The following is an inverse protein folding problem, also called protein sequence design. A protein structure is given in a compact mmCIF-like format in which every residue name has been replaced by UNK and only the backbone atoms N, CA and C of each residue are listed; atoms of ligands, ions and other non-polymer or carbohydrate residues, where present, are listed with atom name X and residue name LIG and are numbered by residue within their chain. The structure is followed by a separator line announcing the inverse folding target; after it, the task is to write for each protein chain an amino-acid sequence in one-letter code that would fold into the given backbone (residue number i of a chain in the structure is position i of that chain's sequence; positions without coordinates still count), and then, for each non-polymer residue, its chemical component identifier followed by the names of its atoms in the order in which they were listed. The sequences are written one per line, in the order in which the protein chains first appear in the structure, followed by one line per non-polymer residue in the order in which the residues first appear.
data_IF_400745531827
#
_entry.id   IF_400745531827
#
_cell.length_a   1.000
_cell.length_b   1.000
_cell.length_c   1.000
_cell.angle_alpha   90.00
_cell.angle_beta   90.00
_cell.angle_gamma   90.00
#
_symmetry.space_group_name_H-M   'P 1'
#
loop_
_entity.id
_entity.type
_entity.pdbx_description
1 polymer ?
2 polymer ?
3 water ?
#
# COMPACT_ATOMS: atom_id res chain seq x y z
N UNK A 46 -7.95 -1.62 33.87
CA UNK A 46 -7.04 -1.69 32.73
C UNK A 46 -6.73 -3.13 32.37
N UNK A 47 -6.85 -4.03 33.34
CA UNK A 47 -6.53 -5.44 33.12
C UNK A 47 -7.46 -6.08 32.10
N UNK A 48 -8.72 -5.65 32.05
CA UNK A 48 -9.65 -6.15 31.05
C UNK A 48 -9.15 -5.79 29.65
N UNK A 49 -8.77 -4.53 29.46
CA UNK A 49 -8.22 -4.12 28.17
C UNK A 49 -6.88 -4.76 27.88
N UNK A 50 -6.09 -5.07 28.92
CA UNK A 50 -4.75 -5.60 28.69
C UNK A 50 -4.79 -7.01 28.11
N UNK A 51 -5.75 -7.83 28.55
CA UNK A 51 -5.85 -9.18 28.02
C UNK A 51 -6.53 -9.20 26.66
N UNK A 52 -7.43 -8.24 26.41
CA UNK A 52 -8.00 -8.07 25.07
C UNK A 52 -6.92 -7.82 24.03
N UNK A 53 -5.78 -7.26 24.45
CA UNK A 53 -4.63 -7.17 23.56
C UNK A 53 -4.12 -8.56 23.19
N UNK A 54 -3.95 -9.44 24.19
CA UNK A 54 -3.44 -10.77 23.92
C UNK A 54 -4.40 -11.60 23.08
N UNK A 55 -5.69 -11.32 23.17
CA UNK A 55 -6.67 -12.09 22.41
C UNK A 55 -6.54 -11.82 20.91
N UNK A 56 -6.43 -10.54 20.54
CA UNK A 56 -6.42 -10.14 19.13
C UNK A 56 -5.04 -9.72 18.67
N UNK A 57 -3.99 -10.02 19.45
CA UNK A 57 -2.64 -9.74 18.98
C UNK A 57 -2.33 -10.51 17.71
N UNK A 58 -2.76 -11.77 17.65
CA UNK A 58 -2.55 -12.56 16.44
C UNK A 58 -3.25 -11.98 15.24
N UNK A 59 -4.50 -11.52 15.42
CA UNK A 59 -5.24 -10.95 14.30
C UNK A 59 -4.62 -9.65 13.83
N UNK A 60 -4.15 -8.82 14.76
CA UNK A 60 -3.55 -7.53 14.40
C UNK A 60 -2.27 -7.73 13.59
N UNK A 61 -1.41 -8.66 14.02
CA UNK A 61 -0.17 -8.90 13.30
C UNK A 61 -0.42 -9.53 11.94
N UNK A 62 -1.41 -10.41 11.85
CA UNK A 62 -1.81 -10.94 10.54
C UNK A 62 -2.38 -9.83 9.66
N UNK A 63 -3.10 -8.89 10.27
CA UNK A 63 -3.63 -7.76 9.50
C UNK A 63 -2.50 -6.85 9.01
N UNK A 64 -1.49 -6.64 9.85
CA UNK A 64 -0.35 -5.83 9.43
C UNK A 64 0.43 -6.50 8.31
N UNK A 65 0.62 -7.82 8.41
CA UNK A 65 1.33 -8.54 7.35
C UNK A 65 0.57 -8.47 6.03
N UNK A 66 -0.76 -8.60 6.08
CA UNK A 66 -1.55 -8.51 4.86
C UNK A 66 -1.51 -7.09 4.28
N UNK A 67 -1.55 -6.07 5.15
CA UNK A 67 -1.43 -4.70 4.69
C UNK A 67 -0.07 -4.47 4.04
N UNK A 68 1.01 -4.95 4.68
CA UNK A 68 2.34 -4.85 4.10
C UNK A 68 2.41 -5.52 2.73
N UNK A 69 1.85 -6.72 2.62
CA UNK A 69 1.89 -7.43 1.36
C UNK A 69 1.11 -6.74 0.25
N UNK A 70 -0.05 -6.18 0.60
CA UNK A 70 -0.85 -5.48 -0.39
C UNK A 70 -0.12 -4.23 -0.88
N UNK A 71 0.52 -3.49 0.04
CA UNK A 71 1.23 -2.29 -0.36
C UNK A 71 2.47 -2.60 -1.19
N UNK A 72 3.13 -3.73 -0.91
CA UNK A 72 4.21 -4.18 -1.77
C UNK A 72 3.71 -4.41 -3.20
N UNK A 73 2.58 -5.10 -3.34
CA UNK A 73 2.03 -5.38 -4.65
C UNK A 73 1.56 -4.10 -5.32
N UNK A 74 0.92 -3.21 -4.56
CA UNK A 74 0.50 -1.92 -5.12
C UNK A 74 1.70 -1.10 -5.58
N UNK A 75 2.82 -1.21 -4.86
CA UNK A 75 4.05 -0.55 -5.32
C UNK A 75 4.50 -1.11 -6.66
N UNK A 76 4.49 -2.44 -6.80
CA UNK A 76 4.90 -3.05 -8.06
C UNK A 76 3.91 -2.71 -9.18
N UNK A 77 2.61 -2.72 -8.86
CA UNK A 77 1.61 -2.44 -9.88
C UNK A 77 1.68 -0.99 -10.36
N UNK A 78 1.94 -0.06 -9.44
CA UNK A 78 2.09 1.33 -9.85
C UNK A 78 3.27 1.55 -10.77
N UNK A 79 4.38 0.86 -10.50
CA UNK A 79 5.55 0.98 -11.36
C UNK A 79 5.30 0.32 -12.72
N UNK A 80 4.61 -0.82 -12.73
CA UNK A 80 4.27 -1.47 -13.99
C UNK A 80 3.33 -0.62 -14.83
N UNK A 81 2.45 0.15 -14.18
CA UNK A 81 1.59 1.07 -14.93
C UNK A 81 2.43 2.11 -15.66
N UNK A 82 3.50 2.60 -15.02
CA UNK A 82 4.40 3.54 -15.68
C UNK A 82 5.13 2.89 -16.84
N UNK A 83 5.68 1.69 -16.62
CA UNK A 83 6.37 0.98 -17.70
C UNK A 83 5.43 0.73 -18.87
N UNK A 84 4.18 0.35 -18.58
CA UNK A 84 3.20 0.13 -19.64
C UNK A 84 2.95 1.42 -20.42
N UNK A 85 2.82 2.55 -19.73
CA UNK A 85 2.58 3.82 -20.40
C UNK A 85 3.79 4.23 -21.25
N UNK A 86 4.99 3.98 -20.75
CA UNK A 86 6.19 4.28 -21.54
C UNK A 86 6.24 3.42 -22.79
N UNK A 87 5.89 2.14 -22.67
CA UNK A 87 5.87 1.26 -23.83
C UNK A 87 4.86 1.73 -24.86
N UNK A 88 3.71 2.25 -24.42
CA UNK A 88 2.73 2.78 -25.35
C UNK A 88 3.30 3.96 -26.13
N UNK A 89 4.07 4.83 -25.45
CA UNK A 89 4.70 5.95 -26.14
C UNK A 89 5.78 5.46 -27.10
N UNK A 90 6.54 4.44 -26.70
CA UNK A 90 7.55 3.87 -27.58
C UNK A 90 6.90 3.33 -28.84
N UNK A 91 5.73 2.71 -28.72
CA UNK A 91 5.03 2.20 -29.90
C UNK A 91 4.62 3.34 -30.82
N UNK A 92 4.13 4.44 -30.25
CA UNK A 92 3.79 5.61 -31.06
C UNK A 92 4.97 6.08 -31.89
N UNK A 93 6.17 6.10 -31.29
CA UNK A 93 7.35 6.57 -31.99
C UNK A 93 7.79 5.58 -33.05
N UNK A 94 7.69 4.27 -32.76
CA UNK A 94 8.03 3.26 -33.76
C UNK A 94 7.10 3.37 -34.96
N UNK A 95 5.79 3.54 -34.71
CA UNK A 95 4.84 3.70 -35.81
C UNK A 95 5.15 4.97 -36.59
N UNK A 96 5.42 6.07 -35.89
CA UNK A 96 5.77 7.31 -36.57
C UNK A 96 7.01 7.14 -37.43
N UNK A 97 8.02 6.42 -36.92
CA UNK A 97 9.23 6.17 -37.69
C UNK A 97 8.96 5.32 -38.92
N UNK A 98 8.03 4.37 -38.82
CA UNK A 98 7.68 3.53 -39.96
C UNK A 98 6.92 4.26 -41.06
N UNK A 99 6.46 5.47 -40.78
CA UNK A 99 5.73 6.25 -41.75
C UNK A 99 6.40 7.57 -42.07
N UNK A 100 7.68 7.70 -41.75
CA UNK A 100 8.40 8.95 -41.99
C UNK A 100 9.36 8.86 -43.17
N UNK A 101 9.16 9.73 -44.16
CA UNK A 101 10.01 9.78 -45.35
C UNK A 101 10.77 11.09 -45.51
N UNK A 102 10.78 11.90 -44.45
CA UNK A 102 11.45 13.20 -44.46
C UNK A 102 12.85 13.21 -45.06
N UNK A 106 16.35 11.01 -42.55
CA UNK A 106 16.99 10.06 -41.63
C UNK A 106 17.46 10.76 -40.36
N UNK A 107 17.52 12.10 -40.41
CA UNK A 107 17.73 12.86 -39.18
C UNK A 107 16.45 12.92 -38.35
N UNK A 108 15.29 12.86 -39.01
CA UNK A 108 14.05 12.62 -38.29
C UNK A 108 14.07 11.26 -37.62
N UNK A 109 14.59 10.25 -38.31
CA UNK A 109 14.71 8.91 -37.72
C UNK A 109 15.64 8.92 -36.53
N UNK A 110 16.75 9.66 -36.62
CA UNK A 110 17.71 9.70 -35.51
C UNK A 110 17.09 10.39 -34.29
N UNK A 111 16.32 11.46 -34.51
CA UNK A 111 15.68 12.15 -33.40
C UNK A 111 14.61 11.26 -32.75
N UNK A 112 13.87 10.50 -33.55
CA UNK A 112 12.92 9.55 -32.99
C UNK A 112 13.65 8.48 -32.19
N UNK A 113 14.77 7.98 -32.72
CA UNK A 113 15.52 6.95 -32.02
C UNK A 113 16.10 7.47 -30.72
N UNK A 114 16.53 8.74 -30.68
CA UNK A 114 17.01 9.32 -29.43
C UNK A 114 15.93 9.28 -28.35
N UNK A 115 14.69 9.61 -28.71
CA UNK A 115 13.59 9.56 -27.74
C UNK A 115 13.33 8.13 -27.29
N UNK A 116 13.30 7.19 -28.24
CA UNK A 116 13.06 5.79 -27.90
C UNK A 116 14.12 5.28 -26.95
N UNK A 117 15.39 5.57 -27.23
CA UNK A 117 16.48 5.11 -26.38
C UNK A 117 16.39 5.70 -24.98
N UNK A 118 15.96 6.97 -24.88
CA UNK A 118 15.75 7.56 -23.57
C UNK A 118 14.56 6.92 -22.85
N UNK A 119 13.54 6.53 -23.60
CA UNK A 119 12.35 5.92 -22.99
C UNK A 119 12.65 4.50 -22.51
N UNK A 120 13.39 3.72 -23.29
CA UNK A 120 13.77 2.39 -22.82
C UNK A 120 14.72 2.48 -21.64
N UNK A 121 15.48 3.57 -21.54
CA UNK A 121 16.30 3.79 -20.35
C UNK A 121 15.43 4.13 -19.15
N UNK A 122 14.33 4.86 -19.36
CA UNK A 122 13.35 5.07 -18.30
C UNK A 122 12.80 3.74 -17.81
N UNK A 123 12.52 2.82 -18.73
CA UNK A 123 12.03 1.50 -18.36
C UNK A 123 13.07 0.76 -17.51
N UNK A 124 14.35 0.88 -17.90
CA UNK A 124 15.41 0.27 -17.09
C UNK A 124 15.47 0.88 -15.70
N UNK A 125 15.32 2.20 -15.60
CA UNK A 125 15.36 2.85 -14.30
C UNK A 125 14.24 2.40 -13.38
N UNK A 126 13.03 2.25 -13.93
CA UNK A 126 11.90 1.78 -13.13
C UNK A 126 12.16 0.37 -12.64
N UNK A 127 12.66 -0.51 -13.51
CA UNK A 127 12.90 -1.89 -13.09
C UNK A 127 14.01 -1.99 -12.07
N UNK A 128 14.95 -1.04 -12.07
CA UNK A 128 16.09 -1.09 -11.16
C UNK A 128 15.84 -0.39 -9.84
N UNK A 129 14.95 0.60 -9.79
CA UNK A 129 14.77 1.39 -8.58
C UNK A 129 13.50 1.06 -7.81
N UNK A 130 12.54 0.34 -8.41
CA UNK A 130 11.30 0.03 -7.72
C UNK A 130 11.58 -0.88 -6.53
N UNK A 131 11.17 -0.45 -5.33
CA UNK A 131 11.55 -1.09 -4.10
C UNK A 131 10.41 -1.06 -3.10
N UNK A 132 10.39 -2.05 -2.21
CA UNK A 132 9.54 -2.03 -1.03
C UNK A 132 10.33 -2.61 0.14
N UNK A 133 10.56 -1.79 1.16
CA UNK A 133 11.33 -2.18 2.34
C UNK A 133 12.72 -2.70 1.93
N UNK A 134 13.31 -2.03 0.95
CA UNK A 134 14.65 -2.37 0.49
C UNK A 134 14.74 -3.55 -0.45
N UNK A 135 13.62 -4.19 -0.80
CA UNK A 135 13.62 -5.33 -1.70
C UNK A 135 13.36 -4.86 -3.12
N UNK A 136 14.27 -5.21 -4.04
CA UNK A 136 14.07 -4.93 -5.46
C UNK A 136 12.97 -5.82 -6.01
N UNK A 137 11.92 -5.22 -6.55
CA UNK A 137 10.74 -5.96 -6.99
C UNK A 137 10.74 -6.32 -8.47
N UNK A 138 11.27 -5.44 -9.32
CA UNK A 138 11.08 -5.57 -10.77
C UNK A 138 12.36 -5.81 -11.55
N UNK A 139 13.50 -6.02 -10.89
CA UNK A 139 14.76 -6.18 -11.60
C UNK A 139 15.08 -7.64 -11.91
N UNK A 140 14.17 -8.56 -11.65
CA UNK A 140 14.42 -9.97 -11.88
C UNK A 140 14.90 -10.75 -10.68
N UNK A 141 15.06 -10.08 -9.53
CA UNK A 141 15.46 -10.79 -8.31
C UNK A 141 14.53 -11.95 -8.01
N UNK A 142 13.23 -11.77 -8.27
CA UNK A 142 12.22 -12.73 -7.89
C UNK A 142 11.58 -13.43 -9.09
N UNK A 143 12.27 -13.48 -10.23
CA UNK A 143 11.73 -14.14 -11.41
C UNK A 143 11.71 -15.66 -11.22
N UNK A 144 10.81 -16.32 -11.95
CA UNK A 144 10.82 -17.77 -11.98
C UNK A 144 12.09 -18.24 -12.68
N UNK A 145 12.58 -19.42 -12.29
CA UNK A 145 13.78 -20.00 -12.90
C UNK A 145 13.59 -21.51 -12.93
N UNK A 146 12.79 -21.97 -13.90
CA UNK A 146 12.55 -23.40 -14.04
C UNK A 146 13.78 -24.12 -14.59
N UNK A 147 14.66 -23.41 -15.30
CA UNK A 147 15.88 -24.04 -15.79
C UNK A 147 16.86 -24.30 -14.65
N UNK A 148 16.93 -23.38 -13.68
CA UNK A 148 17.80 -23.56 -12.52
C UNK A 148 17.07 -23.10 -11.26
N UNK A 149 16.32 -24.00 -10.64
CA UNK A 149 15.54 -23.63 -9.44
C UNK A 149 16.41 -23.21 -8.27
N UNK A 150 17.64 -23.69 -8.21
CA UNK A 150 18.55 -23.28 -7.15
C UNK A 150 18.80 -21.78 -7.14
N UNK A 151 18.57 -21.12 -8.28
CA UNK A 151 18.76 -19.68 -8.40
C UNK A 151 17.47 -18.89 -8.23
N UNK A 152 16.35 -19.54 -7.92
CA UNK A 152 15.07 -18.86 -7.84
C UNK A 152 14.83 -18.32 -6.43
N UNK A 153 14.30 -17.10 -6.37
CA UNK A 153 13.88 -16.48 -5.12
C UNK A 153 12.39 -16.18 -5.19
N UNK A 154 11.68 -16.42 -4.08
CA UNK A 154 10.24 -16.26 -4.03
C UNK A 154 9.86 -15.18 -3.03
N UNK A 155 8.80 -14.44 -3.34
CA UNK A 155 8.12 -13.62 -2.36
C UNK A 155 7.07 -14.48 -1.65
N UNK A 156 7.04 -14.43 -0.33
CA UNK A 156 6.15 -15.25 0.48
C UNK A 156 5.07 -14.37 1.08
N UNK A 157 3.81 -14.77 0.89
CA UNK A 157 2.66 -14.11 1.49
C UNK A 157 1.84 -15.13 2.28
N UNK A 158 1.03 -14.66 3.20
CA UNK A 158 0.16 -15.52 3.99
C UNK A 158 -1.29 -15.21 3.64
N UNK A 159 -2.02 -16.25 3.26
CA UNK A 159 -3.28 -16.13 2.55
C UNK A 159 -4.32 -16.97 3.27
N UNK A 160 -5.57 -16.89 2.80
CA UNK A 160 -6.64 -17.69 3.34
C UNK A 160 -7.22 -17.10 4.60
N UNK A 161 -8.31 -17.72 5.04
CA UNK A 161 -8.84 -17.39 6.36
C UNK A 161 -7.82 -17.74 7.41
N UNK A 162 -7.66 -16.85 8.39
CA UNK A 162 -6.68 -16.89 9.49
C UNK A 162 -5.26 -16.54 9.02
N UNK A 163 -5.05 -16.31 7.72
CA UNK A 163 -3.76 -15.81 7.21
C UNK A 163 -2.60 -16.73 7.58
N UNK A 164 -2.80 -18.04 7.48
CA UNK A 164 -1.77 -19.01 7.81
C UNK A 164 -1.28 -19.83 6.62
N UNK A 165 -1.95 -19.75 5.48
CA UNK A 165 -1.58 -20.52 4.30
C UNK A 165 -0.56 -19.72 3.48
N UNK A 166 0.66 -20.23 3.40
CA UNK A 166 1.71 -19.52 2.69
C UNK A 166 1.64 -19.79 1.19
N UNK A 167 1.89 -18.77 0.39
CA UNK A 167 2.03 -18.90 -1.06
C UNK A 167 3.34 -18.25 -1.47
N UNK A 168 3.91 -18.74 -2.57
CA UNK A 168 5.09 -18.17 -3.18
C UNK A 168 4.70 -17.41 -4.43
N UNK A 169 5.30 -16.24 -4.62
CA UNK A 169 4.99 -15.36 -5.75
C UNK A 169 6.29 -14.92 -6.41
N UNK A 170 6.29 -14.93 -7.73
CA UNK A 170 7.44 -14.49 -8.51
C UNK A 170 7.06 -13.27 -9.35
N UNK A 171 8.05 -12.43 -9.61
CA UNK A 171 7.90 -11.25 -10.45
C UNK A 171 9.02 -11.26 -11.48
N UNK A 172 8.65 -11.16 -12.76
CA UNK A 172 9.63 -11.27 -13.83
C UNK A 172 10.46 -9.99 -13.96
N UNK A 173 11.62 -10.13 -14.59
CA UNK A 173 12.45 -9.00 -14.96
C UNK A 173 11.68 -8.09 -15.91
N UNK A 174 11.55 -6.81 -15.53
CA UNK A 174 10.82 -5.83 -16.32
C UNK A 174 11.75 -4.80 -16.95
N UNK A 175 13.05 -5.07 -16.98
CA UNK A 175 13.96 -4.22 -17.71
C UNK A 175 13.79 -4.34 -19.21
N UNK A 176 14.37 -3.38 -19.93
CA UNK A 176 14.15 -3.29 -21.37
C UNK A 176 14.73 -4.49 -22.12
N UNK A 177 15.82 -5.08 -21.63
CA UNK A 177 16.39 -6.24 -22.30
C UNK A 177 15.68 -7.54 -21.96
N UNK A 178 14.68 -7.50 -21.09
CA UNK A 178 13.91 -8.69 -20.72
C UNK A 178 12.48 -8.65 -21.26
N UNK A 179 12.16 -7.65 -22.08
CA UNK A 179 10.84 -7.53 -22.70
C UNK A 179 10.98 -7.61 -24.21
N UNK A 180 10.07 -8.33 -24.86
CA UNK A 180 10.14 -8.49 -26.29
C UNK A 180 9.70 -9.87 -26.76
N UNK A 181 10.20 -10.31 -27.90
CA UNK A 181 9.81 -11.60 -28.47
C UNK A 181 10.61 -12.69 -27.78
N UNK A 182 9.94 -13.54 -27.01
CA UNK A 182 10.58 -14.62 -26.31
C UNK A 182 10.73 -15.84 -27.19
N UNK A 183 11.81 -16.59 -26.97
CA UNK A 183 12.01 -17.86 -27.66
C UNK A 183 11.23 -18.95 -26.92
N UNK A 184 11.47 -20.20 -27.28
CA UNK A 184 10.71 -21.32 -26.72
C UNK A 184 10.85 -21.34 -25.21
N UNK A 185 12.05 -21.04 -24.76
CA UNK A 185 12.34 -20.92 -23.34
C UNK A 185 12.14 -19.44 -22.94
N UNK A 186 12.56 -19.09 -21.74
CA UNK A 186 12.42 -17.71 -21.27
C UNK A 186 13.24 -16.64 -21.98
N UNK A 187 14.30 -17.06 -22.65
CA UNK A 187 15.25 -16.20 -23.34
C UNK A 187 14.77 -15.32 -24.49
N UNK A 188 15.44 -14.17 -24.66
CA UNK A 188 15.14 -13.28 -25.77
C UNK A 188 16.36 -13.25 -26.67
N UNK A 189 16.20 -13.66 -27.91
CA UNK A 189 17.30 -13.70 -28.86
C UNK A 189 17.77 -12.28 -29.19
N UNK A 190 18.89 -12.20 -29.91
CA UNK A 190 19.45 -10.91 -30.28
C UNK A 190 18.48 -10.13 -31.16
N UNK A 191 18.47 -8.82 -30.99
CA UNK A 191 17.63 -7.87 -31.73
C UNK A 191 16.14 -8.05 -31.45
N UNK A 192 15.76 -8.82 -30.43
CA UNK A 192 14.36 -9.11 -30.16
C UNK A 192 13.84 -8.47 -28.89
N UNK A 193 14.64 -7.67 -28.19
CA UNK A 193 14.21 -7.02 -26.96
C UNK A 193 13.96 -5.53 -27.20
N UNK A 194 13.19 -4.93 -26.29
CA UNK A 194 12.91 -3.50 -26.36
C UNK A 194 14.21 -2.69 -26.35
N UNK A 195 15.23 -3.19 -25.63
CA UNK A 195 16.52 -2.52 -25.59
C UNK A 195 17.23 -2.51 -26.95
N UNK A 196 16.81 -3.38 -27.87
CA UNK A 196 17.46 -3.47 -29.17
C UNK A 196 16.79 -2.62 -30.24
N UNK A 197 15.68 -1.95 -29.92
CA UNK A 197 14.95 -1.17 -30.91
C UNK A 197 15.85 -0.11 -31.53
N UNK A 198 15.81 0.00 -32.86
CA UNK A 198 16.63 0.97 -33.57
C UNK A 198 15.88 1.33 -34.87
N UNK A 199 15.12 2.42 -34.84
CA UNK A 199 14.32 2.81 -35.99
C UNK A 199 15.15 3.44 -37.10
N UNK A 200 16.42 3.78 -36.85
CA UNK A 200 17.26 4.26 -37.94
C UNK A 200 17.50 3.16 -38.97
N UNK A 201 17.35 1.89 -38.59
CA UNK A 201 17.48 0.79 -39.53
C UNK A 201 16.35 0.77 -40.55
N UNK A 202 15.26 1.51 -40.30
CA UNK A 202 14.14 1.55 -41.25
C UNK A 202 14.55 2.20 -42.58
N UNK A 203 15.63 2.97 -42.59
CA UNK A 203 16.02 3.67 -43.81
C UNK A 203 16.62 2.72 -44.84
N UNK A 204 17.21 1.61 -44.40
CA UNK A 204 17.88 0.68 -45.30
C UNK A 204 17.19 -0.67 -45.41
N UNK A 205 16.03 -0.85 -44.79
CA UNK A 205 15.35 -2.14 -44.78
C UNK A 205 13.87 -1.95 -45.04
N UNK A 206 13.30 -2.83 -45.85
CA UNK A 206 11.87 -2.82 -46.09
C UNK A 206 11.12 -3.19 -44.80
N UNK A 207 9.84 -2.86 -44.78
CA UNK A 207 9.04 -3.05 -43.56
C UNK A 207 8.98 -4.53 -43.15
N UNK A 208 9.04 -5.45 -44.11
CA UNK A 208 8.95 -6.86 -43.81
C UNK A 208 10.32 -7.51 -43.63
N UNK A 209 11.38 -6.72 -43.49
CA UNK A 209 12.71 -7.28 -43.26
C UNK A 209 12.73 -8.02 -41.92
N UNK A 210 13.37 -9.18 -41.91
CA UNK A 210 13.43 -9.99 -40.70
C UNK A 210 14.17 -9.25 -39.59
N UNK A 211 13.63 -9.37 -38.38
CA UNK A 211 14.26 -8.89 -37.15
C UNK A 211 14.29 -7.36 -37.03
N UNK A 212 14.72 -6.67 -38.08
CA UNK A 212 14.96 -5.23 -37.99
C UNK A 212 14.04 -4.40 -38.86
N UNK A 213 13.19 -5.01 -39.68
CA UNK A 213 12.20 -4.25 -40.41
C UNK A 213 11.15 -3.65 -39.48
N UNK A 214 10.34 -2.74 -40.05
CA UNK A 214 9.34 -2.05 -39.25
C UNK A 214 8.38 -3.03 -38.59
N UNK A 215 7.91 -4.02 -39.35
CA UNK A 215 6.94 -4.98 -38.81
C UNK A 215 7.52 -5.75 -37.64
N UNK A 216 8.78 -6.18 -37.75
CA UNK A 216 9.39 -6.98 -36.68
C UNK A 216 9.63 -6.15 -35.44
N UNK A 217 10.15 -4.93 -35.59
CA UNK A 217 10.40 -4.08 -34.44
C UNK A 217 9.11 -3.65 -33.77
N UNK A 218 8.05 -3.43 -34.56
CA UNK A 218 6.74 -3.16 -33.98
C UNK A 218 6.24 -4.34 -33.16
N UNK A 219 6.52 -5.57 -33.63
CA UNK A 219 6.11 -6.76 -32.90
C UNK A 219 6.81 -6.85 -31.55
N UNK A 220 8.07 -6.40 -31.47
CA UNK A 220 8.78 -6.39 -30.20
C UNK A 220 8.06 -5.54 -29.17
N UNK A 221 7.53 -4.39 -29.59
CA UNK A 221 6.83 -3.51 -28.67
C UNK A 221 5.49 -4.11 -28.24
N UNK A 222 4.75 -4.69 -29.19
CA UNK A 222 3.46 -5.30 -28.87
C UNK A 222 3.61 -6.42 -27.84
N UNK A 223 4.61 -7.28 -28.04
CA UNK A 223 4.84 -8.38 -27.10
C UNK A 223 5.24 -7.86 -25.74
N UNK A 224 6.04 -6.79 -25.70
CA UNK A 224 6.47 -6.22 -24.42
C UNK A 224 5.30 -5.62 -23.67
N UNK A 225 4.40 -4.94 -24.38
CA UNK A 225 3.22 -4.37 -23.73
C UNK A 225 2.41 -5.46 -23.04
N UNK A 226 2.17 -6.56 -23.75
CA UNK A 226 1.39 -7.66 -23.17
C UNK A 226 2.11 -8.33 -22.02
N UNK A 227 3.44 -8.40 -22.08
CA UNK A 227 4.20 -8.99 -20.97
C UNK A 227 4.04 -8.16 -19.71
N UNK A 228 4.05 -6.83 -19.84
CA UNK A 228 3.85 -5.97 -18.67
C UNK A 228 2.41 -6.08 -18.18
N UNK A 229 1.45 -6.15 -19.10
CA UNK A 229 0.05 -6.30 -18.70
C UNK A 229 -0.18 -7.63 -17.99
N UNK A 230 0.46 -8.70 -18.47
CA UNK A 230 0.30 -10.01 -17.82
C UNK A 230 0.90 -10.02 -16.42
N UNK A 231 2.06 -9.38 -16.24
CA UNK A 231 2.67 -9.36 -14.93
C UNK A 231 1.82 -8.57 -13.93
N UNK A 232 1.23 -7.47 -14.39
CA UNK A 232 0.38 -6.67 -13.50
C UNK A 232 -0.89 -7.43 -13.13
N UNK A 233 -1.47 -8.17 -14.08
CA UNK A 233 -2.68 -8.92 -13.79
C UNK A 233 -2.42 -10.04 -12.79
N UNK A 234 -1.27 -10.71 -12.92
CA UNK A 234 -0.94 -11.78 -11.98
C UNK A 234 -0.75 -11.23 -10.56
N UNK A 235 -0.15 -10.05 -10.45
CA UNK A 235 0.00 -9.43 -9.13
C UNK A 235 -1.34 -8.98 -8.57
N UNK A 236 -2.26 -8.54 -9.44
CA UNK A 236 -3.59 -8.19 -8.98
C UNK A 236 -4.36 -9.36 -8.42
N UNK A 237 -4.15 -10.56 -8.96
CA UNK A 237 -4.80 -11.74 -8.41
C UNK A 237 -4.29 -12.04 -7.00
N UNK A 238 -2.99 -11.86 -6.76
CA UNK A 238 -2.46 -12.03 -5.42
C UNK A 238 -3.03 -10.99 -4.48
N UNK A 239 -3.10 -9.74 -4.93
CA UNK A 239 -3.72 -8.69 -4.13
C UNK A 239 -5.15 -9.04 -3.76
N UNK A 240 -5.90 -9.63 -4.70
CA UNK A 240 -7.27 -10.03 -4.41
C UNK A 240 -7.31 -11.07 -3.30
N UNK A 241 -6.38 -12.02 -3.32
CA UNK A 241 -6.35 -13.05 -2.28
C UNK A 241 -6.04 -12.45 -0.92
N UNK A 242 -5.14 -11.47 -0.88
CA UNK A 242 -4.83 -10.81 0.39
C UNK A 242 -6.00 -9.98 0.89
N UNK A 243 -6.77 -9.39 -0.02
CA UNK A 243 -7.97 -8.65 0.39
C UNK A 243 -8.97 -9.56 1.08
N UNK A 244 -9.20 -10.75 0.51
CA UNK A 244 -10.12 -11.70 1.13
C UNK A 244 -9.63 -12.12 2.49
N UNK A 245 -8.31 -12.27 2.66
CA UNK A 245 -7.75 -12.59 3.96
C UNK A 245 -8.06 -11.48 4.97
N UNK A 246 -7.90 -10.23 4.55
CA UNK A 246 -8.15 -9.09 5.45
C UNK A 246 -9.60 -9.10 5.91
N UNK A 247 -10.54 -9.39 5.00
CA UNK A 247 -11.94 -9.37 5.35
C UNK A 247 -12.34 -10.54 6.24
N UNK A 248 -11.66 -11.68 6.11
CA UNK A 248 -11.90 -12.77 7.05
C UNK A 248 -11.27 -12.49 8.41
N UNK A 249 -10.09 -11.88 8.41
CA UNK A 249 -9.48 -11.46 9.68
C UNK A 249 -10.37 -10.46 10.41
N UNK A 250 -10.95 -9.51 9.67
CA UNK A 250 -11.84 -8.53 10.29
C UNK A 250 -13.09 -9.19 10.84
N UNK A 251 -13.67 -10.14 10.10
CA UNK A 251 -14.84 -10.85 10.60
C UNK A 251 -14.49 -11.66 11.84
N UNK A 252 -13.30 -12.26 11.87
CA UNK A 252 -12.87 -12.99 13.05
C UNK A 252 -12.75 -12.06 14.26
N UNK A 253 -12.15 -10.88 14.06
CA UNK A 253 -12.07 -9.92 15.15
C UNK A 253 -13.41 -9.34 15.54
N UNK A 254 -14.32 -9.21 14.58
CA UNK A 254 -15.65 -8.70 14.88
C UNK A 254 -16.42 -9.66 15.78
N UNK A 255 -16.21 -10.97 15.60
CA UNK A 255 -16.91 -11.95 16.44
C UNK A 255 -16.34 -11.97 17.86
N UNK A 256 -15.03 -11.79 18.00
CA UNK A 256 -14.38 -11.91 19.31
C UNK A 256 -14.54 -10.67 20.18
N UNK A 257 -15.10 -9.58 19.64
CA UNK A 257 -15.29 -8.35 20.40
C UNK A 257 -16.75 -7.93 20.40
N UNK A 258 -17.68 -8.89 20.45
CA UNK A 258 -19.09 -8.58 20.44
C UNK A 258 -19.42 -7.56 21.52
N UNK A 259 -20.18 -6.54 21.12
CA UNK A 259 -20.50 -5.33 21.90
C UNK A 259 -19.38 -4.30 21.86
N UNK A 260 -18.24 -4.64 21.24
CA UNK A 260 -17.27 -3.64 20.78
C UNK A 260 -17.09 -3.67 19.28
N UNK A 261 -17.60 -4.69 18.60
CA UNK A 261 -17.84 -4.69 17.16
C UNK A 261 -19.17 -4.02 16.79
N UNK A 262 -19.66 -3.11 17.63
CA UNK A 262 -21.07 -2.69 17.55
C UNK A 262 -21.33 -1.72 16.40
N UNK A 263 -20.31 -1.09 15.86
CA UNK A 263 -20.53 -0.04 14.87
C UNK A 263 -20.41 -0.62 13.46
N UNK A 264 -21.49 -0.50 12.67
CA UNK A 264 -21.67 -1.23 11.42
C UNK A 264 -21.30 -0.43 10.19
N UNK A 265 -21.69 0.85 10.16
CA UNK A 265 -21.73 1.60 8.92
C UNK A 265 -21.40 3.06 9.23
N UNK A 266 -21.35 3.86 8.17
CA UNK A 266 -20.99 5.27 8.31
C UNK A 266 -22.02 6.01 9.16
N UNK A 267 -23.31 5.73 8.92
CA UNK A 267 -24.36 6.42 9.68
C UNK A 267 -24.19 6.19 11.18
N UNK A 268 -23.95 4.94 11.59
CA UNK A 268 -23.78 4.65 13.00
C UNK A 268 -22.51 5.29 13.55
N UNK A 269 -21.41 5.22 12.79
CA UNK A 269 -20.15 5.77 13.27
C UNK A 269 -20.22 7.29 13.39
N UNK A 270 -20.81 7.96 12.40
CA UNK A 270 -20.99 9.41 12.49
C UNK A 270 -21.78 9.78 13.75
N UNK A 271 -22.92 9.12 13.94
CA UNK A 271 -23.79 9.43 15.06
C UNK A 271 -23.14 9.06 16.39
N UNK A 272 -22.41 7.95 16.42
CA UNK A 272 -21.75 7.55 17.67
C UNK A 272 -20.57 8.46 17.99
N UNK A 273 -19.90 8.97 16.95
CA UNK A 273 -18.77 9.88 17.19
C UNK A 273 -19.25 11.17 17.86
N UNK A 274 -20.35 11.75 17.35
CA UNK A 274 -20.89 12.96 17.95
C UNK A 274 -21.39 12.70 19.37
N UNK A 275 -22.07 11.57 19.58
CA UNK A 275 -22.58 11.24 20.90
C UNK A 275 -21.44 11.02 21.89
N UNK A 276 -20.40 10.29 21.48
CA UNK A 276 -19.28 10.04 22.38
C UNK A 276 -18.48 11.31 22.64
N UNK A 277 -18.34 12.17 21.62
CA UNK A 277 -17.63 13.43 21.81
C UNK A 277 -18.32 14.29 22.86
N UNK A 278 -19.66 14.32 22.86
CA UNK A 278 -20.39 15.12 23.84
C UNK A 278 -20.36 14.49 25.23
N UNK A 279 -20.28 13.17 25.30
CA UNK A 279 -20.16 12.51 26.61
C UNK A 279 -18.79 12.77 27.22
N UNK A 280 -17.75 12.84 26.39
CA UNK A 280 -16.42 13.19 26.90
C UNK A 280 -16.44 14.61 27.46
N UNK A 281 -17.06 15.54 26.74
CA UNK A 281 -17.18 16.92 27.21
C UNK A 281 -17.93 16.99 28.53
N UNK A 282 -19.03 16.23 28.64
CA UNK A 282 -19.92 16.34 29.78
C UNK A 282 -19.44 15.58 31.01
N UNK A 283 -18.56 14.58 30.83
CA UNK A 283 -18.07 13.76 31.93
C UNK A 283 -16.54 13.73 31.89
N UNK A 284 -15.93 14.91 32.11
CA UNK A 284 -14.48 15.03 31.98
C UNK A 284 -13.74 14.10 32.94
N UNK A 285 -14.21 14.00 34.19
CA UNK A 285 -13.53 13.14 35.16
C UNK A 285 -13.62 11.67 34.74
N UNK A 286 -14.79 11.25 34.26
CA UNK A 286 -14.92 9.87 33.77
C UNK A 286 -14.04 9.63 32.54
N UNK A 287 -13.93 10.64 31.67
CA UNK A 287 -13.09 10.49 30.49
C UNK A 287 -11.63 10.32 30.88
N UNK A 288 -11.16 11.11 31.86
CA UNK A 288 -9.80 10.96 32.36
C UNK A 288 -9.57 9.58 32.94
N UNK A 289 -10.49 9.12 33.79
CA UNK A 289 -10.36 7.79 34.37
C UNK A 289 -10.38 6.72 33.30
N UNK A 290 -11.15 6.93 32.23
CA UNK A 290 -11.35 5.89 31.24
C UNK A 290 -10.14 5.73 30.33
N UNK A 291 -9.48 6.84 29.96
CA UNK A 291 -8.53 6.80 28.85
C UNK A 291 -7.12 7.25 29.20
N UNK A 292 -6.94 8.14 30.18
CA UNK A 292 -5.63 8.71 30.46
C UNK A 292 -4.73 7.72 31.21
N UNK A 293 -4.44 6.60 30.55
CA UNK A 293 -3.73 5.50 31.19
C UNK A 293 -2.53 5.04 30.36
N UNK A 294 -1.89 5.95 29.63
CA UNK A 294 -0.73 5.59 28.84
C UNK A 294 0.56 5.84 29.62
N UNK A 295 1.56 5.04 29.32
CA UNK A 295 2.82 5.29 30.01
C UNK A 295 3.79 6.01 29.06
N UNK A 296 4.59 6.94 29.60
CA UNK A 296 5.27 7.92 28.73
C UNK A 296 6.19 7.31 27.69
N UNK A 297 6.84 6.19 27.97
CA UNK A 297 7.77 5.64 26.99
C UNK A 297 7.03 4.96 25.83
N UNK A 298 5.80 4.50 26.05
CA UNK A 298 5.00 3.98 24.95
C UNK A 298 4.54 5.09 24.02
N UNK A 299 4.31 6.28 24.56
CA UNK A 299 3.82 7.39 23.74
C UNK A 299 4.92 7.90 22.81
N UNK A 300 6.14 8.06 23.34
CA UNK A 300 7.26 8.50 22.50
C UNK A 300 7.51 7.52 21.36
N UNK A 301 7.35 6.23 21.63
CA UNK A 301 7.61 5.22 20.60
C UNK A 301 6.54 5.28 19.50
N UNK A 302 5.28 5.49 19.88
CA UNK A 302 4.21 5.54 18.89
C UNK A 302 4.24 6.82 18.06
N UNK A 303 4.86 7.88 18.56
CA UNK A 303 4.91 9.16 17.86
C UNK A 303 6.14 9.30 16.97
N UNK A 304 6.97 8.28 16.86
CA UNK A 304 8.10 8.32 15.95
C UNK A 304 7.63 8.36 14.49
N UNK B 13 11.45 14.21 23.79
CA UNK B 13 11.63 15.61 24.12
C UNK B 13 11.62 15.82 25.63
N UNK B 14 10.49 16.24 26.16
CA UNK B 14 10.36 16.50 27.58
C UNK B 14 9.07 15.84 28.08
N UNK B 15 8.84 14.60 27.65
CA UNK B 15 7.60 13.86 27.97
C UNK B 15 7.24 13.53 29.41
N UNK B 16 8.19 13.09 30.24
CA UNK B 16 7.88 12.75 31.62
C UNK B 16 7.23 13.93 32.35
N UNK B 17 7.32 15.07 31.69
CA UNK B 17 6.74 16.35 32.08
C UNK B 17 5.21 16.32 31.96
N UNK B 18 4.70 15.73 30.88
CA UNK B 18 3.28 15.81 30.56
C UNK B 18 2.45 15.05 31.57
N UNK B 19 1.27 15.60 31.89
CA UNK B 19 0.30 14.91 32.70
C UNK B 19 -0.32 13.76 31.91
N UNK B 20 -0.99 12.82 32.59
CA UNK B 20 -1.66 11.74 31.84
C UNK B 20 -2.62 12.23 30.79
N UNK B 21 -3.40 13.28 31.08
CA UNK B 21 -4.32 13.80 30.08
C UNK B 21 -3.59 14.40 28.89
N UNK B 22 -2.46 15.05 29.13
CA UNK B 22 -1.68 15.64 28.04
C UNK B 22 -1.03 14.56 27.18
N UNK B 23 -0.66 13.43 27.78
CA UNK B 23 -0.13 12.32 27.00
C UNK B 23 -1.16 11.80 26.00
N UNK B 24 -2.39 11.61 26.46
CA UNK B 24 -3.45 11.12 25.57
C UNK B 24 -3.69 12.10 24.43
N UNK B 25 -3.66 13.40 24.73
CA UNK B 25 -3.87 14.41 23.70
C UNK B 25 -2.78 14.30 22.62
N UNK B 26 -1.57 14.00 23.06
CA UNK B 26 -0.44 13.82 22.15
C UNK B 26 -0.71 12.65 21.19
N UNK B 27 -1.30 11.57 21.69
CA UNK B 27 -1.66 10.42 20.87
C UNK B 27 -2.71 10.80 19.81
N UNK B 28 -3.77 11.49 20.21
CA UNK B 28 -4.78 11.90 19.24
C UNK B 28 -4.16 12.76 18.14
N UNK B 29 -3.27 13.68 18.52
CA UNK B 29 -2.66 14.57 17.54
C UNK B 29 -1.73 13.81 16.61
N UNK B 30 -0.97 12.85 17.15
CA UNK B 30 -0.13 12.02 16.30
C UNK B 30 -0.92 11.18 15.33
N UNK B 31 -2.05 10.63 15.79
CA UNK B 31 -2.90 9.84 14.91
C UNK B 31 -3.38 10.67 13.72
N UNK B 32 -3.84 11.89 13.98
CA UNK B 32 -4.27 12.78 12.91
C UNK B 32 -3.12 13.09 11.95
N UNK B 33 -1.93 13.35 12.50
CA UNK B 33 -0.77 13.68 11.68
C UNK B 33 -0.43 12.54 10.72
N UNK B 34 -0.49 11.30 11.22
CA UNK B 34 -0.13 10.16 10.37
C UNK B 34 -1.20 9.88 9.33
N UNK B 35 -2.48 10.12 9.66
CA UNK B 35 -3.54 9.96 8.66
C UNK B 35 -3.37 10.98 7.54
N UNK B 36 -3.06 12.23 7.91
CA UNK B 36 -2.87 13.27 6.89
C UNK B 36 -1.67 12.96 6.01
N UNK B 37 -0.58 12.46 6.61
CA UNK B 37 0.58 12.09 5.83
C UNK B 37 0.26 10.95 4.85
N UNK B 38 -0.59 10.02 5.27
CA UNK B 38 -0.95 8.91 4.41
C UNK B 38 -1.84 9.36 3.26
N UNK B 39 -2.78 10.26 3.53
CA UNK B 39 -3.58 10.84 2.46
C UNK B 39 -2.69 11.52 1.42
N UNK B 40 -1.73 12.33 1.90
CA UNK B 40 -0.77 12.96 1.00
C UNK B 40 0.02 11.93 0.21
N UNK B 41 0.42 10.82 0.85
CA UNK B 41 1.17 9.80 0.15
C UNK B 41 0.33 9.16 -0.96
N UNK B 42 -0.98 9.02 -0.73
CA UNK B 42 -1.86 8.48 -1.75
C UNK B 42 -1.91 9.41 -2.96
N UNK B 43 -1.96 10.73 -2.72
CA UNK B 43 -1.95 11.68 -3.83
C UNK B 43 -0.64 11.59 -4.62
N UNK B 44 0.48 11.37 -3.93
CA UNK B 44 1.78 11.26 -4.57
C UNK B 44 2.08 9.84 -5.04
N UNK B 45 1.11 8.95 -4.94
CA UNK B 45 1.29 7.56 -5.36
C UNK B 45 2.45 6.90 -4.64
N UNK B 46 2.64 7.19 -3.37
CA UNK B 46 3.71 6.58 -2.60
C UNK B 46 3.06 5.54 -1.70
N UNK B 47 3.00 4.31 -2.18
CA UNK B 47 2.36 3.23 -1.46
C UNK B 47 3.05 2.86 -0.16
N UNK B 48 4.37 2.78 -0.18
CA UNK B 48 5.11 2.43 1.03
C UNK B 48 4.90 3.48 2.12
N UNK B 49 4.95 4.75 1.74
CA UNK B 49 4.76 5.83 2.70
C UNK B 49 3.34 5.83 3.26
N UNK B 50 2.35 5.62 2.39
CA UNK B 50 0.97 5.52 2.86
C UNK B 50 0.83 4.38 3.86
N UNK B 51 1.36 3.20 3.51
CA UNK B 51 1.23 2.03 4.37
C UNK B 51 1.90 2.27 5.72
N UNK B 52 3.09 2.87 5.71
CA UNK B 52 3.82 3.10 6.96
C UNK B 52 3.03 4.01 7.90
N UNK B 53 2.42 5.06 7.36
CA UNK B 53 1.71 6.03 8.19
C UNK B 53 0.37 5.51 8.68
N UNK B 54 -0.33 4.72 7.88
CA UNK B 54 -1.61 4.18 8.32
C UNK B 54 -1.41 3.13 9.40
N UNK B 55 -0.34 2.34 9.31
CA UNK B 55 -0.03 1.40 10.38
C UNK B 55 0.34 2.14 11.65
N UNK B 56 1.09 3.24 11.52
CA UNK B 56 1.37 4.10 12.66
C UNK B 56 0.07 4.61 13.29
N UNK B 57 -0.87 5.06 12.45
CA UNK B 57 -2.15 5.53 12.98
C UNK B 57 -2.93 4.39 13.62
N UNK B 58 -2.90 3.20 13.01
CA UNK B 58 -3.60 2.05 13.59
C UNK B 58 -3.02 1.68 14.95
N UNK B 59 -1.69 1.75 15.09
CA UNK B 59 -1.07 1.40 16.36
C UNK B 59 -1.46 2.35 17.47
N UNK B 60 -1.69 3.62 17.13
CA UNK B 60 -2.13 4.58 18.13
C UNK B 60 -3.55 4.27 18.58
N UNK B 61 -4.44 4.01 17.62
CA UNK B 61 -5.82 3.69 17.95
C UNK B 61 -5.89 2.44 18.81
N UNK B 62 -5.03 1.46 18.52
CA UNK B 62 -5.04 0.22 19.31
C UNK B 62 -4.46 0.45 20.70
N UNK B 63 -3.44 1.31 20.82
CA UNK B 63 -2.92 1.64 22.13
C UNK B 63 -3.96 2.37 22.98
N UNK B 64 -4.70 3.29 22.37
CA UNK B 64 -5.79 3.95 23.07
C UNK B 64 -6.84 2.94 23.54
N UNK B 65 -7.22 2.02 22.64
CA UNK B 65 -8.24 1.04 22.98
C UNK B 65 -7.80 0.13 24.11
N UNK B 66 -6.53 -0.31 24.07
CA UNK B 66 -6.03 -1.26 25.06
C UNK B 66 -5.62 -0.59 26.37
N UNK B 67 -5.59 0.74 26.43
CA UNK B 67 -5.36 1.44 27.68
C UNK B 67 -6.64 2.03 28.25
N UNK B 68 -7.80 1.56 27.80
CA UNK B 68 -9.07 1.98 28.35
C UNK B 68 -9.34 1.24 29.66
N UNK B 69 -9.74 1.98 30.69
CA UNK B 69 -10.22 1.38 31.93
C UNK B 69 -11.65 0.92 31.68
N UNK B 70 -11.83 -0.35 31.35
CA UNK B 70 -13.15 -0.84 30.98
C UNK B 70 -14.04 -1.09 32.17
N UNK B 71 -13.63 -0.68 33.38
CA UNK B 71 -14.56 -0.53 34.48
C UNK B 71 -15.34 0.77 34.39
N UNK B 72 -14.83 1.74 33.61
CA UNK B 72 -15.51 3.02 33.42
C UNK B 72 -16.53 2.86 32.31
N UNK B 73 -17.74 3.41 32.53
CA UNK B 73 -18.82 3.24 31.57
C UNK B 73 -18.46 3.84 30.22
N UNK B 74 -17.81 5.00 30.21
CA UNK B 74 -17.47 5.68 28.96
C UNK B 74 -16.61 4.83 28.04
N UNK B 75 -15.92 3.82 28.57
CA UNK B 75 -14.98 3.04 27.78
C UNK B 75 -15.67 2.17 26.74
N UNK B 76 -16.94 1.82 26.93
CA UNK B 76 -17.62 0.94 25.99
C UNK B 76 -17.77 1.59 24.64
N UNK B 77 -18.32 2.81 24.59
CA UNK B 77 -18.53 3.47 23.31
C UNK B 77 -17.25 3.99 22.70
N UNK B 78 -16.30 4.44 23.52
CA UNK B 78 -15.01 4.87 22.99
C UNK B 78 -14.28 3.71 22.31
N UNK B 79 -14.31 2.53 22.94
CA UNK B 79 -13.67 1.37 22.35
C UNK B 79 -14.38 0.87 21.11
N UNK B 80 -15.72 0.98 21.07
CA UNK B 80 -16.44 0.62 19.86
C UNK B 80 -16.08 1.55 18.71
N UNK B 81 -15.86 2.83 19.00
CA UNK B 81 -15.41 3.75 17.95
C UNK B 81 -14.01 3.41 17.50
N UNK B 82 -13.10 3.12 18.44
CA UNK B 82 -11.74 2.73 18.09
C UNK B 82 -11.73 1.50 17.20
N UNK B 83 -12.60 0.53 17.48
CA UNK B 83 -12.66 -0.67 16.66
C UNK B 83 -13.08 -0.36 15.23
N UNK B 84 -14.08 0.52 15.08
CA UNK B 84 -14.48 0.93 13.73
C UNK B 84 -13.39 1.75 13.06
N UNK B 85 -12.75 2.67 13.81
CA UNK B 85 -11.68 3.48 13.24
C UNK B 85 -10.55 2.60 12.71
N UNK B 86 -10.17 1.58 13.47
CA UNK B 86 -9.11 0.66 13.02
C UNK B 86 -9.54 -0.07 11.75
N UNK B 87 -10.74 -0.64 11.76
CA UNK B 87 -11.22 -1.38 10.59
C UNK B 87 -11.34 -0.46 9.38
N UNK B 88 -11.80 0.78 9.59
CA UNK B 88 -11.94 1.71 8.48
C UNK B 88 -10.58 2.14 7.93
N UNK B 89 -9.57 2.28 8.79
CA UNK B 89 -8.23 2.64 8.30
C UNK B 89 -7.61 1.50 7.50
N UNK B 90 -7.87 0.26 7.89
CA UNK B 90 -7.38 -0.88 7.13
C UNK B 90 -8.00 -0.89 5.73
N UNK B 91 -9.31 -0.67 5.66
CA UNK B 91 -9.99 -0.63 4.36
C UNK B 91 -9.45 0.52 3.51
N UNK B 92 -9.25 1.70 4.11
CA UNK B 92 -8.74 2.83 3.36
C UNK B 92 -7.34 2.55 2.84
N UNK B 93 -6.54 1.82 3.61
CA UNK B 93 -5.19 1.44 3.17
C UNK B 93 -5.25 0.59 1.91
N UNK B 94 -5.97 -0.53 1.96
CA UNK B 94 -5.96 -1.46 0.85
C UNK B 94 -6.74 -0.94 -0.35
N UNK B 95 -7.62 0.05 -0.16
CA UNK B 95 -8.40 0.62 -1.25
C UNK B 95 -7.88 1.96 -1.73
N UNK B 96 -6.84 2.51 -1.09
CA UNK B 96 -6.32 3.83 -1.45
C UNK B 96 -7.42 4.88 -1.43
N UNK B 97 -8.28 4.81 -0.41
CA UNK B 97 -9.50 5.61 -0.35
C UNK B 97 -9.28 6.79 0.59
N UNK B 98 -8.99 7.93 0.00
CA UNK B 98 -8.80 9.18 0.73
C UNK B 98 -10.11 9.58 1.41
N UNK B 99 -11.22 9.25 0.77
CA UNK B 99 -12.52 9.57 1.34
C UNK B 99 -12.69 8.89 2.69
N UNK B 100 -12.29 7.62 2.78
CA UNK B 100 -12.32 6.89 4.03
C UNK B 100 -11.40 7.53 5.07
N UNK B 101 -10.23 7.99 4.63
CA UNK B 101 -9.29 8.64 5.53
C UNK B 101 -9.90 9.92 6.08
N UNK B 102 -10.56 10.70 5.23
CA UNK B 102 -11.23 11.90 5.72
C UNK B 102 -12.31 11.57 6.74
N UNK B 103 -12.98 10.42 6.56
CA UNK B 103 -14.00 10.00 7.52
C UNK B 103 -13.39 9.74 8.89
N UNK B 104 -12.32 8.94 8.94
CA UNK B 104 -11.69 8.62 10.22
C UNK B 104 -11.04 9.87 10.81
N UNK B 105 -10.49 10.73 9.96
CA UNK B 105 -9.91 11.99 10.45
C UNK B 105 -10.97 12.82 11.16
N UNK B 106 -12.21 12.78 10.70
CA UNK B 106 -13.27 13.51 11.37
C UNK B 106 -13.59 12.95 12.74
N UNK B 107 -13.58 11.62 12.87
CA UNK B 107 -13.82 11.02 14.18
C UNK B 107 -12.71 11.38 15.16
N UNK B 108 -11.45 11.21 14.75
CA UNK B 108 -10.34 11.50 15.64
C UNK B 108 -10.32 12.98 16.02
N UNK B 109 -10.71 13.85 15.09
CA UNK B 109 -10.83 15.27 15.39
C UNK B 109 -11.91 15.50 16.45
N UNK B 110 -13.03 14.78 16.34
CA UNK B 110 -14.06 14.84 17.38
C UNK B 110 -13.49 14.46 18.74
N UNK B 111 -12.82 13.31 18.81
CA UNK B 111 -12.24 12.87 20.07
C UNK B 111 -11.17 13.85 20.56
N UNK B 112 -10.33 14.34 19.65
CA UNK B 112 -9.25 15.24 20.04
C UNK B 112 -9.80 16.55 20.62
N UNK B 113 -10.78 17.15 19.93
CA UNK B 113 -11.32 18.43 20.38
C UNK B 113 -12.03 18.29 21.72
N UNK B 114 -12.81 17.21 21.90
CA UNK B 114 -13.49 17.00 23.17
C UNK B 114 -12.51 16.69 24.28
N UNK B 115 -11.47 15.91 23.98
CA UNK B 115 -10.47 15.56 24.99
C UNK B 115 -9.71 16.80 25.45
N UNK B 116 -9.31 17.66 24.51
CA UNK B 116 -8.58 18.88 24.87
C UNK B 116 -9.42 19.77 25.76
N UNK B 117 -10.72 19.86 25.49
CA UNK B 117 -11.61 20.62 26.37
C UNK B 117 -11.77 19.93 27.72
N UNK B 118 -11.77 18.59 27.72
CA UNK B 118 -12.00 17.86 28.96
C UNK B 118 -10.86 18.05 29.94
N UNK B 119 -9.61 18.05 29.47
CA UNK B 119 -8.49 18.22 30.38
C UNK B 119 -8.40 19.67 30.85
N UNK B 120 -8.88 20.61 30.04
CA UNK B 120 -8.95 22.01 30.45
C UNK B 120 -9.95 22.15 31.60
N UNK B 121 -11.24 22.01 31.30
CA UNK B 121 -12.28 22.05 32.31
C UNK B 121 -12.18 20.84 33.24
N UNK B 122 -11.14 20.81 34.07
CA UNK B 122 -10.92 19.71 34.99
C UNK B 122 -9.82 20.04 35.99
#
# INVERSE_FOLDING_TARGET
MRINHNIAALNTLNRLSSNNSASQKNMEKLSSGLRINRAGDDAAGLAISEKMRGQIRGLEMASKNSQDGISLIQTAEGALTETHAILQRVRELVVQAGNTGTQDKATDLQSIQDEISALTDEIDGISNRTEFNGKKLLDGTYKVDTATPANQKNLVFQIGANATQQISVNIEDMGADALGIKEADGSIAALHSVNDLDVTKFADNAADTADIGFDAQLKVVDEAINQVSSQRAKLGAVQNRLEHTINNLSASGENLTAAESRIRDVDMAKEMSEFTKNNILSQASQAMLAQANQQPQNVLQLLR
MAIQNPYTAYQQNSVNTATPGELTLMLYNGCLKFIRLAAQAIENDDMERKNENLIKAQNIIQELNFTLNRNIELSASMGAMYDYMYRRLVQANIKNDTGMLAEVEGYVTDFRDAWKQAIQSERKDRHGSGGIA
#
